data_IF_733160416749
#
_entry.id   IF_733160416749
#
_cell.length_a   1.000
_cell.length_b   1.000
_cell.length_c   1.000
_cell.angle_alpha   90.00
_cell.angle_beta   90.00
_cell.angle_gamma   90.00
#
_symmetry.space_group_name_H-M   'P 1'
#
loop_
_entity.id
_entity.type
_entity.pdbx_description
1 polymer ?
#
# COMPACT_ATOMS: atom_id res chain seq x y z
N UNK A 1 -36.12 -55.26 11.05
CA UNK A 1 -34.94 -55.44 10.43
C UNK A 1 -34.77 -55.06 9.12
N UNK A 2 -33.79 -54.31 9.49
CA UNK A 2 -32.15 -53.20 8.94
C UNK A 2 -32.23 -52.05 8.43
N UNK A 3 -31.39 -51.42 9.85
CA UNK A 3 -31.37 -50.18 10.30
C UNK A 3 -30.13 -49.83 9.65
N UNK A 4 -29.97 -48.80 8.14
CA UNK A 4 -28.80 -48.37 7.28
C UNK A 4 -28.82 -47.11 7.61
N UNK A 5 -27.67 -46.71 8.62
CA UNK A 5 -27.31 -45.57 8.71
C UNK A 5 -26.60 -45.23 7.43
N UNK A 6 -27.39 -44.22 6.50
CA UNK A 6 -26.36 -43.13 6.09
C UNK A 6 -25.21 -42.25 6.42
N UNK A 7 -24.18 -42.63 6.52
CA UNK A 7 -23.03 -41.96 7.00
C UNK A 7 -22.60 -40.51 5.61
N UNK A 8 -23.37 -39.25 6.68
CA UNK A 8 -22.72 -38.11 6.24
C UNK A 8 -21.34 -37.98 6.06
N UNK A 9 -20.79 -38.19 4.50
CA UNK A 9 -19.22 -37.53 5.38
C UNK A 9 -19.18 -36.14 4.39
N UNK A 10 -18.29 -35.40 5.59
CA UNK A 10 -17.66 -34.31 5.91
C UNK A 10 -16.39 -34.18 5.19
N UNK A 11 -16.36 -34.37 3.91
CA UNK A 11 -15.56 -33.70 2.98
C UNK A 11 -14.71 -32.65 3.31
N UNK A 12 -13.84 -32.66 4.40
CA UNK A 12 -13.11 -31.22 5.26
C UNK A 12 -12.35 -30.94 3.72
N UNK A 13 -12.32 -29.53 3.62
CA UNK A 13 -11.88 -28.82 2.92
C UNK A 13 -10.13 -28.24 3.27
N UNK A 14 -9.43 -29.85 3.13
CA UNK A 14 -8.00 -30.04 3.45
C UNK A 14 -6.95 -28.40 3.12
N UNK A 15 -6.63 -27.49 3.98
CA UNK A 15 -6.13 -26.74 3.74
C UNK A 15 -5.09 -26.20 2.75
N UNK A 16 -5.02 -25.55 1.96
CA UNK A 16 -3.93 -24.96 0.93
C UNK A 16 -2.81 -25.15 1.65
N UNK A 17 -1.55 -26.10 1.06
CA UNK A 17 -0.17 -25.90 2.18
C UNK A 17 0.16 -24.77 1.53
N UNK A 18 0.07 -23.94 3.50
CA UNK A 18 1.39 -22.76 3.25
C UNK A 18 2.77 -23.22 2.72
N UNK A 19 3.11 -23.43 1.45
CA UNK A 19 4.52 -23.49 0.87
C UNK A 19 4.95 -22.07 1.40
N UNK A 20 5.24 -22.30 2.95
CA UNK A 20 6.69 -21.25 3.61
C UNK A 20 7.23 -20.95 2.01
N UNK A 21 7.22 -20.09 1.14
CA UNK A 21 8.85 -19.58 -0.18
C UNK A 21 9.70 -19.35 0.93
N UNK A 22 10.51 -20.56 0.96
CA UNK A 22 12.28 -19.98 1.42
C UNK A 22 12.59 -18.51 0.72
N UNK A 23 12.37 -17.72 1.09
CA UNK A 23 12.61 -16.14 0.65
C UNK A 23 14.21 -16.96 1.18
N UNK A 24 15.32 -16.87 0.33
CA UNK A 24 16.76 -17.18 0.27
C UNK A 24 17.30 -16.46 1.02
N UNK A 25 18.03 -16.43 2.35
CA UNK A 25 18.18 -15.86 3.20
C UNK A 25 18.67 -14.34 2.70
N UNK A 26 17.88 -13.54 2.91
CA UNK A 26 18.41 -11.91 2.41
C UNK A 26 19.46 -11.66 2.70
N UNK A 27 20.37 -11.49 1.58
CA UNK A 27 21.51 -10.68 2.09
C UNK A 27 21.15 -9.15 2.57
N UNK A 28 21.46 -9.19 4.00
CA UNK A 28 20.99 -7.96 4.75
C UNK A 28 22.06 -7.04 3.87
N UNK A 29 21.93 -6.53 3.25
CA UNK A 29 22.71 -5.28 2.84
C UNK A 29 21.90 -4.00 3.27
N UNK A 30 22.61 -3.27 4.79
CA UNK A 30 21.75 -2.35 5.04
C UNK A 30 21.49 -0.90 4.16
N UNK A 31 20.86 -1.53 3.22
CA UNK A 31 20.05 -0.23 2.97
C UNK A 31 19.35 0.77 3.72
N UNK A 32 19.58 2.29 3.63
CA UNK A 32 18.76 2.92 5.14
C UNK A 32 17.48 2.96 4.31
N UNK A 33 16.29 3.01 4.90
CA UNK A 33 15.24 2.99 5.28
C UNK A 33 14.68 4.15 4.48
N UNK A 34 15.82 5.01 4.11
CA UNK A 34 16.12 6.51 3.73
C UNK A 34 15.88 6.24 1.94
N UNK A 35 16.42 4.69 1.39
CA UNK A 35 15.95 4.67 0.11
C UNK A 35 14.61 4.35 -0.40
N UNK A 36 14.39 3.49 0.47
CA UNK A 36 12.50 3.35 0.28
C UNK A 36 11.82 4.80 0.11
N UNK A 37 12.12 6.04 1.37
CA UNK A 37 11.48 7.33 0.34
C UNK A 37 12.17 8.18 -0.73
N UNK A 38 13.55 7.96 -1.33
CA UNK A 38 14.10 8.48 -2.05
C UNK A 38 13.25 7.78 -3.59
N UNK A 39 12.67 6.55 -3.26
CA UNK A 39 12.59 5.74 -4.44
C UNK A 39 10.84 6.37 -4.60
N UNK A 40 10.27 6.27 -3.27
CA UNK A 40 8.56 7.40 -3.99
C UNK A 40 8.75 8.26 -4.01
N UNK A 41 9.85 9.12 -3.69
CA UNK A 41 9.91 10.44 -4.16
C UNK A 41 10.55 10.74 -5.73
N UNK A 42 11.05 9.99 -6.22
CA UNK A 42 11.51 9.99 -7.49
C UNK A 42 10.29 9.36 -8.40
N UNK A 43 10.08 8.35 -8.16
CA UNK A 43 8.88 7.40 -8.83
C UNK A 43 7.50 8.17 -8.80
N UNK A 44 7.02 8.71 -7.65
CA UNK A 44 5.94 9.46 -7.07
C UNK A 44 4.23 9.39 -7.37
N UNK A 45 4.10 8.52 -8.69
CA UNK A 45 2.61 7.84 -8.76
C UNK A 45 3.00 6.35 -8.47
N UNK A 46 2.34 5.81 -7.63
CA UNK A 46 2.57 4.25 -6.87
C UNK A 46 0.95 3.55 -7.04
N UNK A 47 0.79 2.61 -7.03
CA UNK A 47 -0.30 1.64 -7.63
C UNK A 47 -0.78 1.53 -6.28
N UNK A 48 -1.59 1.91 -5.76
CA UNK A 48 -2.20 1.60 -4.13
C UNK A 48 -3.62 0.78 -4.63
N UNK A 49 -3.31 -0.34 -4.16
CA UNK A 49 -3.98 -1.79 -3.94
C UNK A 49 -4.92 -1.80 -2.51
N UNK A 50 -5.87 -1.98 -2.56
CA UNK A 50 -7.42 -2.03 -1.73
C UNK A 50 -8.21 -3.13 -2.06
N UNK A 51 -8.70 -3.81 -0.98
CA UNK A 51 -9.59 -4.76 -0.68
C UNK A 51 -11.47 -4.17 -1.17
N UNK A 52 -12.00 -5.07 -1.50
CA UNK A 52 -12.91 -4.28 -1.64
C UNK A 52 -14.22 -5.37 -2.01
N UNK A 53 -15.43 -5.12 -1.51
CA UNK A 53 -16.70 -6.49 -1.81
C UNK A 53 -16.28 -7.37 -2.69
N UNK A 54 -15.99 -7.28 -3.66
CA UNK A 54 -15.35 -7.79 -5.27
C UNK A 54 -14.46 -8.65 -5.28
N UNK A 55 -13.49 -8.23 -4.38
CA UNK A 55 -12.00 -8.66 -4.27
C UNK A 55 -10.58 -7.69 -4.14
N UNK A 56 -9.90 -7.76 -5.16
CA UNK A 56 -8.71 -6.68 -4.71
C UNK A 56 -9.02 -5.67 -6.17
N UNK A 57 -8.87 -3.95 -6.03
CA UNK A 57 -8.49 -2.94 -7.40
C UNK A 57 -7.16 -1.99 -6.72
N UNK A 58 -6.43 -1.85 -8.13
CA UNK A 58 -5.41 -1.29 -8.09
C UNK A 58 -5.56 0.15 -8.69
N UNK A 59 -5.26 1.04 -8.45
CA UNK A 59 -5.43 2.73 -9.17
C UNK A 59 -3.78 3.26 -8.97
N UNK A 60 -3.59 4.31 -9.86
CA UNK A 60 -2.95 5.24 -9.96
C UNK A 60 -2.91 6.31 -9.23
N UNK A 61 -1.94 6.59 -7.51
CA UNK A 61 -2.08 7.85 -7.42
C UNK A 61 -0.61 8.66 -7.01
N UNK A 62 -0.56 9.93 -7.39
CA UNK A 62 0.56 10.52 -6.85
C UNK A 62 0.87 10.83 -5.16
N UNK A 63 1.91 10.26 -4.87
CA UNK A 63 2.12 10.39 -3.39
C UNK A 63 3.38 11.37 -2.90
N UNK A 64 3.10 11.60 -1.58
CA UNK A 64 3.61 12.93 -1.09
C UNK A 64 3.77 12.56 0.45
N UNK A 65 5.53 12.24 0.11
CA UNK A 65 6.61 12.05 1.51
C UNK A 65 6.35 13.06 2.69
N UNK A 66 5.81 11.81 3.82
CA UNK A 66 6.54 12.84 4.79
C UNK A 66 7.22 12.02 5.96
N UNK A 67 8.79 12.47 5.76
CA UNK A 67 9.92 11.54 5.90
C UNK A 67 9.32 11.68 7.77
N UNK A 68 9.14 12.76 7.95
CA UNK A 68 9.27 12.90 9.90
C UNK A 68 8.26 12.03 10.50
N UNK A 69 7.93 12.36 9.97
CA UNK A 69 6.01 11.64 10.01
C UNK A 69 5.56 9.94 10.20
N UNK A 70 7.35 9.48 8.57
CA UNK A 70 6.81 8.09 8.47
C UNK A 70 5.96 8.14 7.45
N UNK A 71 4.95 8.46 6.91
CA UNK A 71 3.78 8.30 6.34
C UNK A 71 4.37 9.18 4.68
N UNK A 72 2.86 7.97 3.48
CA UNK A 72 3.04 8.40 2.54
C UNK A 72 1.26 9.36 2.65
N UNK A 73 0.92 10.32 1.84
CA UNK A 73 -0.16 10.99 1.54
C UNK A 73 -0.42 11.04 0.48
N UNK A 74 -1.75 10.80 -0.14
CA UNK A 74 -2.16 11.07 -1.29
C UNK A 74 -3.35 12.04 -1.51
N UNK A 75 -4.05 12.98 -2.34
CA UNK A 75 -5.31 13.65 -2.60
C UNK A 75 -5.76 13.06 -3.23
N UNK A 76 -7.58 12.41 -2.59
CA UNK A 76 -8.37 11.41 -2.85
C UNK A 76 -9.50 12.63 -3.20
N UNK A 77 -10.70 11.43 -3.88
CA UNK A 77 -11.84 12.21 -4.25
C UNK A 77 -13.04 11.97 -3.26
N UNK A 78 -13.52 11.98 -2.34
CA UNK A 78 -14.85 11.36 -1.48
C UNK A 78 -16.02 10.57 -2.03
N UNK A 79 -16.20 11.37 -3.61
CA UNK A 79 -16.95 10.51 -4.46
C UNK A 79 -16.46 9.11 -5.09
N UNK A 80 -15.11 9.09 -4.85
CA UNK A 80 -14.41 7.57 -5.14
C UNK A 80 -15.24 6.69 -4.24
N UNK A 81 -14.99 5.43 -4.68
CA UNK A 81 -15.69 3.86 -3.89
C UNK A 81 -14.41 3.82 -2.62
N UNK A 82 -13.29 4.89 -2.77
CA UNK A 82 -12.29 4.39 -1.76
C UNK A 82 -12.59 4.85 -0.62
N UNK A 83 -13.11 5.47 0.03
CA UNK A 83 -13.79 5.89 1.72
C UNK A 83 -14.43 4.61 1.82
N UNK A 84 -15.35 4.15 1.19
CA UNK A 84 -15.71 2.46 1.70
C UNK A 84 -15.05 1.48 1.61
N UNK A 85 -13.96 1.45 0.87
CA UNK A 85 -12.90 0.04 0.84
C UNK A 85 -12.53 0.30 1.84
N UNK A 86 -11.75 1.66 2.17
CA UNK A 86 -10.97 1.61 3.18
C UNK A 86 -11.51 1.66 4.74
N UNK A 87 -13.09 2.32 4.38
CA UNK A 87 -13.68 1.89 5.92
C UNK A 87 -13.91 0.05 6.34
N UNK A 88 -13.61 -0.80 5.09
CA UNK A 88 -13.92 -2.06 5.63
C UNK A 88 -12.81 -2.70 6.05
N UNK A 89 -11.40 -1.98 5.35
CA UNK A 89 -10.12 -3.39 5.25
C UNK A 89 -9.02 -1.84 5.41
N UNK A 90 -8.55 -1.38 6.25
CA UNK A 90 -7.61 -0.79 6.65
C UNK A 90 -6.10 -1.08 5.76
N UNK A 91 -5.89 -2.03 5.16
CA UNK A 91 -4.47 -2.56 5.25
C UNK A 91 -4.65 -2.01 3.30
N UNK A 92 -3.67 -2.06 3.29
CA UNK A 92 -3.22 -2.06 1.38
C UNK A 92 -1.88 -2.46 1.28
N UNK A 93 -1.89 -2.61 -0.20
CA UNK A 93 -0.55 -2.83 -0.72
C UNK A 93 0.04 -1.27 -1.80
N UNK A 94 0.65 -0.88 -1.62
CA UNK A 94 1.40 0.36 -2.87
C UNK A 94 2.32 -0.35 -3.30
N UNK A 95 2.44 0.09 -4.96
CA UNK A 95 3.71 -0.70 -5.95
C UNK A 95 4.31 0.76 -6.50
N UNK A 96 5.49 1.16 -6.38
CA UNK A 96 6.42 1.96 -7.21
C UNK A 96 7.13 1.23 -8.63
N UNK A 97 7.15 1.58 -9.32
CA UNK A 97 8.36 0.83 -10.65
C UNK A 97 9.34 1.96 -11.46
N UNK A 98 9.98 1.79 -11.25
CA UNK A 98 11.35 2.88 -12.47
C UNK A 98 11.80 1.50 -13.84
N UNK A 99 10.51 0.93 -14.16
CA UNK A 99 11.59 0.52 -15.35
C UNK A 99 12.97 0.25 -15.77
N UNK A 100 12.95 1.65 -15.90
CA UNK A 100 14.55 2.21 -16.73
C UNK A 100 15.37 2.20 -15.92
N UNK A 101 15.28 2.02 -14.58
CA UNK A 101 16.24 2.01 -13.80
C UNK A 101 16.46 0.41 -12.93
N UNK A 102 15.13 -0.37 -13.41
CA UNK A 102 15.21 -1.79 -12.99
C UNK A 102 14.92 -1.87 -11.41
N UNK A 103 13.85 -0.82 -10.95
CA UNK A 103 13.83 -0.63 -9.62
C UNK A 103 12.42 -1.03 -9.04
N UNK A 104 11.96 -1.76 -8.10
CA UNK A 104 10.72 -1.95 -8.12
C UNK A 104 10.35 -1.81 -6.18
N UNK A 105 9.36 -1.42 -6.14
CA UNK A 105 9.06 -1.00 -4.72
C UNK A 105 7.55 -1.68 -4.05
N UNK A 106 7.49 -3.01 -3.48
CA UNK A 106 6.20 -2.97 -2.75
C UNK A 106 6.17 -2.32 -1.22
N UNK A 107 5.36 -1.70 -0.84
CA UNK A 107 4.83 -1.65 0.20
C UNK A 107 3.78 -1.69 1.11
N UNK A 108 3.77 -2.57 2.00
CA UNK A 108 2.09 -2.74 2.76
C UNK A 108 1.93 -2.02 3.82
N UNK A 109 0.93 -2.00 4.29
CA UNK A 109 0.65 -0.98 5.72
C UNK A 109 -1.18 -0.65 5.41
N UNK A 110 -0.94 0.54 6.47
CA UNK A 110 -2.56 0.72 6.51
C UNK A 110 -2.91 2.56 6.16
N UNK A 111 -4.01 2.10 5.48
CA UNK A 111 -4.39 3.27 4.87
C UNK A 111 -5.80 3.80 6.14
N UNK A 112 -6.05 5.46 5.80
CA UNK A 112 -6.96 6.38 7.30
C UNK A 112 -6.98 7.10 6.09
N UNK A 113 -8.93 7.41 6.06
CA UNK A 113 -9.08 8.22 5.39
C UNK A 113 -9.22 9.71 5.97
N UNK A 114 -9.09 10.98 5.70
CA UNK A 114 -8.64 12.14 7.16
C UNK A 114 -9.49 12.95 6.08
N UNK A 115 -9.95 13.99 6.63
CA UNK A 115 -10.81 15.51 6.48
C UNK A 115 -9.84 16.21 6.94
N UNK A 116 -8.63 16.86 6.81
CA UNK A 116 -8.06 18.17 6.47
C UNK A 116 -7.34 18.81 5.89
N UNK A 117 -7.81 20.02 6.20
CA UNK A 117 -7.82 21.20 4.97
C UNK A 117 -6.96 21.81 5.25
N UNK A 118 -6.07 22.04 6.42
CA UNK A 118 -4.77 22.30 6.38
C UNK A 118 -3.65 21.58 6.07
N UNK A 119 -3.51 20.16 6.42
CA UNK A 119 -2.98 19.37 5.49
C UNK A 119 -2.85 19.28 4.53
N UNK A 120 -4.45 19.39 3.38
CA UNK A 120 -4.27 19.26 2.14
C UNK A 120 -3.94 21.00 1.68
N UNK A 121 -4.10 21.83 2.35
CA UNK A 121 -3.33 22.88 1.97
C UNK A 121 -1.96 22.71 1.63
N UNK A 122 -1.10 22.18 2.51
CA UNK A 122 0.30 22.29 2.80
C UNK A 122 1.19 21.26 1.50
N UNK A 123 0.02 20.10 1.21
CA UNK A 123 0.74 18.84 0.09
C UNK A 123 -0.02 19.32 -0.71
N UNK A 124 -0.85 20.68 -0.96
CA UNK A 124 -1.63 20.72 -2.61
C UNK A 124 -0.76 21.13 -3.68
N UNK A 125 -0.81 20.53 -4.96
CA UNK A 125 -0.16 21.00 -5.86
C UNK A 125 -0.74 21.34 -7.04
N UNK A 126 -0.38 22.08 -7.93
CA UNK A 126 -0.86 22.72 -9.16
C UNK A 126 -1.46 21.55 -10.02
N UNK A 127 -1.07 20.34 -9.80
CA UNK A 127 -1.64 19.08 -11.25
C UNK A 127 -3.14 18.73 -10.16
N UNK A 128 -3.58 19.11 -8.79
CA UNK A 128 -4.48 18.37 -7.96
C UNK A 128 -5.90 19.54 -8.61
N UNK A 129 -5.11 20.72 -9.46
CA UNK A 129 -6.59 21.66 -9.48
C UNK A 129 -7.13 21.15 -10.63
N UNK A 130 -6.99 20.19 -11.37
CA UNK A 130 -7.75 19.63 -12.32
C UNK A 130 -8.96 18.91 -12.28
N UNK A 131 -8.47 18.08 -11.14
CA UNK A 131 -9.70 17.35 -10.01
C UNK A 131 -10.06 17.92 -9.43
N UNK A 132 -10.18 19.25 -8.83
CA UNK A 132 -10.67 19.80 -7.50
C UNK A 132 -10.98 20.94 -8.37
N UNK A 133 -11.99 21.96 -8.92
CA UNK A 133 -11.95 23.31 -9.32
C UNK A 133 -12.39 24.31 -8.23
N UNK A 134 -12.38 24.07 -7.10
CA UNK A 134 -12.43 24.78 -5.69
C UNK A 134 -10.93 24.63 -4.90
N UNK A 135 -9.76 24.02 -5.50
CA UNK A 135 -8.42 23.69 -4.98
C UNK A 135 -8.47 23.12 -3.78
N UNK A 136 -7.55 23.16 -2.98
CA UNK A 136 -7.47 22.33 -1.17
C UNK A 136 -8.98 22.30 -0.69
N UNK A 137 -9.46 23.46 -0.73
CA UNK A 137 -10.60 23.68 -0.05
C UNK A 137 -11.65 23.12 -0.16
N UNK A 138 -12.11 22.32 -1.65
CA UNK A 138 -12.73 21.93 -2.09
C UNK A 138 -13.68 20.85 -1.34
N UNK A 139 -14.77 20.14 -0.69
CA UNK A 139 -15.76 19.69 0.09
C UNK A 139 -15.36 18.59 -0.47
N UNK A 140 -14.99 18.36 -1.56
CA UNK A 140 -14.66 16.73 -1.82
C UNK A 140 -13.54 16.08 -1.85
N UNK A 141 -12.25 16.98 -1.44
CA UNK A 141 -10.78 16.91 -1.42
C UNK A 141 -11.30 15.63 0.34
N UNK A 142 -10.61 14.81 0.37
CA UNK A 142 -9.88 13.88 1.10
C UNK A 142 -8.68 13.60 1.16
N UNK A 143 -7.96 13.31 2.07
CA UNK A 143 -6.44 12.80 2.15
C UNK A 143 -6.30 10.71 2.64
N UNK A 144 -5.43 10.59 1.89
CA UNK A 144 -5.19 9.67 2.39
C UNK A 144 -4.04 9.41 2.82
N UNK A 145 -3.90 8.97 4.38
CA UNK A 145 -2.82 9.04 5.03
C UNK A 145 -2.33 7.31 5.36
N UNK A 146 -1.51 6.92 4.60
CA UNK A 146 -0.85 5.62 4.93
C UNK A 146 0.47 5.77 5.30
N UNK A 147 0.16 4.57 6.37
CA UNK A 147 1.49 4.15 7.31
C UNK A 147 1.87 2.62 6.89
N UNK A 148 3.37 3.01 6.50
CA UNK A 148 3.55 1.54 5.75
C UNK A 148 4.09 1.13 6.91
N UNK A 149 3.88 -0.36 7.23
CA UNK A 149 4.99 -1.47 8.10
C UNK A 149 5.64 -2.63 7.65
N UNK A 150 5.60 -2.53 6.18
CA UNK A 150 6.56 -3.16 5.69
C UNK A 150 7.22 -2.61 4.02
N UNK A 151 8.51 -2.37 3.94
CA UNK A 151 8.55 -2.52 2.27
C UNK A 151 9.83 -3.78 1.60
N UNK A 152 9.35 -4.19 0.61
CA UNK A 152 10.25 -4.89 0.15
C UNK A 152 10.56 -4.03 -1.61
N UNK A 153 12.48 -4.06 -1.78
CA UNK A 153 13.22 -3.48 -2.93
C UNK A 153 13.45 -4.67 -3.36
N UNK A 154 13.00 -4.25 -4.70
CA UNK A 154 14.19 -4.78 -5.77
C UNK A 154 14.74 -3.69 -6.53
N UNK A 155 16.53 -3.45 -6.49
CA UNK A 155 17.06 -2.24 -6.93
C UNK A 155 18.54 -3.00 -8.01
N UNK A 156 18.03 -3.04 -8.69
CA UNK A 156 19.07 -3.74 -9.89
C UNK A 156 18.59 -4.77 -11.35
N UNK A 157 19.35 -4.81 -11.74
CA UNK A 157 19.20 -5.51 -13.47
C UNK A 157 19.15 -7.04 -12.80
N UNK A 158 19.65 -7.27 -11.23
CA UNK A 158 19.68 -8.70 -10.86
C UNK A 158 18.35 -8.92 -9.64
N UNK A 159 17.26 -9.56 -10.38
CA UNK A 159 16.27 -9.47 -9.08
C UNK A 159 16.59 -10.61 -8.06
N UNK A 160 18.15 -10.78 -7.86
CA UNK A 160 17.85 -11.61 -6.91
C UNK A 160 18.05 -11.05 -5.52
N UNK A 161 18.58 -9.70 -4.96
CA UNK A 161 18.15 -8.74 -3.94
C UNK A 161 16.94 -8.27 -3.75
N UNK A 162 16.42 -9.02 -2.73
CA UNK A 162 15.08 -8.76 -2.38
C UNK A 162 15.39 -8.31 -0.90
N UNK A 163 15.66 -6.73 -0.67
CA UNK A 163 15.46 -6.16 0.77
C UNK A 163 14.06 -5.94 1.65
N UNK A 164 13.89 -6.57 2.25
CA UNK A 164 12.48 -6.68 3.24
C UNK A 164 13.21 -5.16 4.43
N UNK A 165 12.40 -4.60 4.48
CA UNK A 165 12.33 -3.22 5.54
C UNK A 165 11.17 -2.80 6.48
N UNK A 166 11.44 -3.35 7.88
CA UNK A 166 10.24 -3.37 8.70
C UNK A 166 9.75 -1.39 9.09
N UNK A 167 9.45 -0.92 8.11
CA UNK A 167 8.64 0.73 8.45
C UNK A 167 8.55 1.03 10.02
N UNK A 168 7.88 0.12 10.12
CA UNK A 168 6.98 0.14 11.56
C UNK A 168 8.02 0.61 13.03
N UNK A 169 9.11 -0.28 12.82
CA UNK A 169 9.98 -0.34 13.50
C UNK A 169 11.18 1.13 13.87
N UNK A 170 11.25 1.83 12.45
CA UNK A 170 11.54 2.90 12.29
C UNK A 170 11.23 4.46 12.66
N UNK A 171 9.85 4.15 13.01
CA UNK A 171 8.51 5.32 13.67
C UNK A 171 8.63 5.32 15.26
N UNK A 172 9.70 4.25 15.77
CA UNK A 172 9.56 4.60 17.45
C UNK A 172 10.90 4.77 17.80
N UNK A 173 11.86 5.09 16.96
CA UNK A 173 13.22 5.54 17.10
C UNK A 173 13.40 6.84 16.91
#
# INVERSE_FOLDING_TARGET
MENSQAKEQQDGVSGVPQSRLKIPAAIFTEYPVSRVWDIVEKVRVGMLTTQFSGGLRARPLEARVDRDAGVIWFVTDVRGAKDDEIGVAHDIGLAFCDDGAHVYLSITGRAFVIRDSGKAKDIWKKTDDAWFPEGSSDPNVRLLRIEPDTAELWDGPSSAAIIVFDCAKSRAA
#
